data_IF_958029145241
#
_entry.id   IF_958029145241
#
_cell.length_a   1.000
_cell.length_b   1.000
_cell.length_c   1.000
_cell.angle_alpha   90.00
_cell.angle_beta   90.00
_cell.angle_gamma   90.00
#
_symmetry.space_group_name_H-M   'P 1'
#
loop_
_entity.id
_entity.type
_entity.pdbx_description
1 polymer ?
#
# COMPACT_ATOMS: atom_id res chain seq x y z
N UNK A 1 14.25 -18.37 15.55
CA UNK A 1 12.98 -19.11 16.26
C UNK A 1 11.70 -18.52 15.47
N UNK A 2 11.18 -18.84 13.67
CA UNK A 2 10.95 -18.35 13.18
C UNK A 2 9.66 -19.01 11.91
N UNK A 3 8.81 -18.92 13.00
CA UNK A 3 7.99 -20.15 12.58
C UNK A 3 6.57 -19.26 12.74
N UNK A 4 6.25 -18.35 12.88
CA UNK A 4 4.87 -17.37 12.95
C UNK A 4 4.14 -16.66 11.29
N UNK A 5 5.45 -16.32 10.09
CA UNK A 5 5.13 -15.48 9.71
C UNK A 5 4.49 -16.70 8.51
N UNK A 6 4.50 -17.56 8.31
CA UNK A 6 3.98 -18.73 7.15
C UNK A 6 2.52 -19.08 7.43
N UNK A 7 1.88 -18.71 8.76
CA UNK A 7 0.68 -19.19 8.80
C UNK A 7 -0.56 -17.64 8.36
N UNK A 8 -0.26 -16.66 8.30
CA UNK A 8 -0.87 -15.52 8.05
C UNK A 8 -1.54 -15.70 6.45
N UNK A 9 -0.60 -16.09 5.36
CA UNK A 9 -1.10 -15.81 4.01
C UNK A 9 -1.63 -16.60 3.18
N UNK A 10 -2.33 -17.81 4.11
CA UNK A 10 -3.69 -18.11 3.35
C UNK A 10 -4.62 -17.51 4.10
N UNK A 11 -4.81 -16.58 5.16
CA UNK A 11 -6.00 -16.40 5.23
C UNK A 11 -6.37 -14.90 5.23
N UNK A 12 -5.98 -13.93 4.65
CA UNK A 12 -6.00 -12.53 4.61
C UNK A 12 -7.11 -12.10 4.06
N UNK A 13 -8.47 -11.68 4.96
CA UNK A 13 -9.71 -11.59 4.25
C UNK A 13 -9.80 -10.00 4.47
N UNK A 14 -10.58 -9.40 3.30
CA UNK A 14 -11.03 -8.08 3.78
C UNK A 14 -12.53 -8.12 4.31
N UNK A 15 -12.40 -7.15 5.79
CA UNK A 15 -13.59 -7.13 5.92
C UNK A 15 -14.47 -5.99 5.77
N UNK A 16 -14.13 -4.70 5.38
CA UNK A 16 -14.55 -3.75 4.57
C UNK A 16 -13.64 -2.83 3.46
N UNK A 17 -14.61 -1.68 3.08
CA UNK A 17 -13.29 -0.95 2.18
C UNK A 17 -14.19 0.40 3.27
N UNK A 18 -13.37 1.74 3.26
CA UNK A 18 -13.83 2.68 3.99
C UNK A 18 -13.69 3.85 2.75
N UNK A 19 -14.45 4.93 2.49
CA UNK A 19 -14.19 6.21 1.84
C UNK A 19 -12.97 6.70 2.79
N UNK A 20 -12.20 7.41 1.98
CA UNK A 20 -11.13 8.49 2.45
C UNK A 20 -11.71 9.70 2.27
N UNK A 21 -11.78 10.88 2.90
CA UNK A 21 -12.67 12.13 3.65
C UNK A 21 -11.72 12.80 2.51
N UNK A 22 -12.33 13.56 1.43
CA UNK A 22 -11.89 14.70 0.78
C UNK A 22 -11.52 14.44 -0.69
N UNK A 23 -11.73 12.89 -0.87
CA UNK A 23 -11.06 12.39 -2.02
C UNK A 23 -12.05 12.39 -3.18
N UNK A 24 -13.21 12.99 -3.13
CA UNK A 24 -14.56 13.12 -4.30
C UNK A 24 -14.71 12.10 -4.05
N UNK A 25 -15.19 10.82 -3.57
CA UNK A 25 -15.83 9.28 -3.63
C UNK A 25 -14.68 8.53 -4.02
N UNK A 26 -13.49 8.86 -4.77
CA UNK A 26 -12.62 8.18 -5.27
C UNK A 26 -11.39 7.13 -4.86
N UNK A 27 -10.97 7.44 -3.99
CA UNK A 27 -10.08 7.00 -3.04
C UNK A 27 -10.79 6.23 -1.85
N UNK A 28 -10.71 4.48 -1.67
CA UNK A 28 -11.22 3.92 -0.61
C UNK A 28 -9.96 3.02 0.15
N UNK A 29 -9.70 2.66 0.95
CA UNK A 29 -9.09 2.03 1.78
C UNK A 29 -9.63 0.60 2.40
N UNK A 30 -8.76 -0.50 2.00
CA UNK A 30 -9.31 -1.82 2.24
C UNK A 30 -9.19 -1.92 4.19
N UNK A 31 -9.76 -2.99 4.83
CA UNK A 31 -9.50 -3.00 6.42
C UNK A 31 -9.51 -4.82 6.15
N UNK A 32 -8.45 -4.94 6.92
CA UNK A 32 -8.50 -6.54 6.89
C UNK A 32 -8.23 -7.35 7.87
N UNK A 33 -9.16 -8.66 8.01
CA UNK A 33 -9.33 -8.98 9.56
C UNK A 33 -8.06 -9.22 10.13
N UNK A 34 -7.95 -8.83 11.64
CA UNK A 34 -7.39 -9.09 12.95
C UNK A 34 -6.46 -7.62 12.41
N UNK A 35 -6.52 -6.99 11.64
CA UNK A 35 -5.97 -5.49 11.56
C UNK A 35 -6.93 -4.45 11.86
N UNK A 36 -8.41 -4.70 12.09
CA UNK A 36 -9.02 -3.83 12.34
C UNK A 36 -8.98 -2.34 13.46
N UNK A 37 -8.11 -2.91 14.04
CA UNK A 37 -7.80 -1.40 15.57
C UNK A 37 -6.38 -1.37 15.82
N UNK A 38 -6.13 -0.34 16.20
CA UNK A 38 -4.98 0.29 16.42
C UNK A 38 -4.67 -0.10 17.95
N UNK A 39 -3.63 -0.25 18.52
CA UNK A 39 -3.73 -0.83 19.91
C UNK A 39 -3.71 0.01 20.85
N UNK A 40 -4.39 1.45 20.57
CA UNK A 40 -5.11 2.22 21.19
C UNK A 40 -6.46 2.03 21.12
N UNK A 41 -7.14 1.26 20.44
CA UNK A 41 -8.42 0.67 19.50
C UNK A 41 -9.06 1.60 18.68
N UNK A 42 -8.48 2.31 18.27
CA UNK A 42 -8.94 3.49 17.30
C UNK A 42 -8.77 2.55 15.86
N UNK A 43 -10.12 2.60 15.08
CA UNK A 43 -10.79 2.10 13.89
C UNK A 43 -9.16 2.14 12.73
N UNK A 44 -8.72 1.13 12.47
CA UNK A 44 -7.32 0.88 11.31
C UNK A 44 -7.91 0.19 10.03
N UNK A 45 -7.30 1.20 9.36
CA UNK A 45 -7.60 0.72 7.73
C UNK A 45 -6.24 0.89 7.00
N UNK A 46 -6.13 -0.10 5.83
CA UNK A 46 -4.59 -0.07 5.48
C UNK A 46 -3.90 1.40 4.99
N UNK A 47 -4.54 2.33 4.46
CA UNK A 47 -4.02 3.86 4.34
C UNK A 47 -3.34 4.13 5.54
N UNK A 48 -4.53 4.12 7.15
CA UNK A 48 -4.01 4.46 7.79
C UNK A 48 -3.07 3.67 8.77
N UNK A 49 -2.97 2.80 8.94
CA UNK A 49 -1.68 1.43 9.26
C UNK A 49 -0.48 2.14 8.19
N UNK A 50 -0.71 2.35 7.18
CA UNK A 50 0.88 2.80 6.59
C UNK A 50 1.07 4.36 6.68
N UNK A 51 -0.01 5.24 7.11
CA UNK A 51 0.72 6.63 7.39
C UNK A 51 1.32 6.49 8.83
N UNK A 52 0.61 5.77 9.59
CA UNK A 52 1.34 5.40 11.30
C UNK A 52 2.56 4.98 11.20
N UNK A 53 2.59 3.81 10.47
CA UNK A 53 3.82 3.12 10.29
C UNK A 53 5.24 3.86 9.68
N UNK A 54 4.54 4.42 8.98
CA UNK A 54 5.68 5.49 7.74
C UNK A 54 6.21 6.52 8.43
N UNK A 55 5.34 6.93 9.30
CA UNK A 55 5.71 8.48 10.32
C UNK A 55 6.29 8.13 11.67
N UNK A 56 6.45 6.99 11.94
CA UNK A 56 7.01 6.45 13.26
C UNK A 56 8.75 5.85 13.00
N UNK A 57 9.35 6.99 13.56
CA UNK A 57 10.78 6.58 12.96
C UNK A 57 11.19 5.21 14.22
N UNK A 58 10.63 4.55 14.90
CA UNK A 58 11.33 3.09 15.45
C UNK A 58 10.89 2.44 14.41
N UNK A 59 9.80 2.42 13.53
CA UNK A 59 9.49 1.44 12.59
C UNK A 59 10.75 1.26 11.90
N UNK A 60 10.66 2.57 11.16
CA UNK A 60 12.11 2.64 9.95
C UNK A 60 13.17 2.29 10.33
N UNK A 61 13.62 2.24 11.71
CA UNK A 61 14.72 2.06 12.29
C UNK A 61 14.92 0.18 12.15
N UNK A 62 14.03 -0.20 12.84
CA UNK A 62 13.69 -1.55 12.78
C UNK A 62 13.61 -2.30 11.12
N UNK A 63 12.94 -1.54 10.61
CA UNK A 63 13.13 -1.97 8.93
C UNK A 63 14.06 -1.88 8.38
N UNK A 64 15.31 -0.71 8.36
CA UNK A 64 16.32 -1.17 8.26
C UNK A 64 17.65 -1.81 8.41
N UNK A 65 17.23 -2.13 10.15
CA UNK A 65 18.19 -3.12 10.75
C UNK A 65 18.22 -4.09 10.03
N UNK A 66 16.89 -5.13 10.07
CA UNK A 66 16.35 -6.09 9.42
C UNK A 66 16.67 -6.09 7.70
N UNK A 67 16.40 -4.89 7.22
CA UNK A 67 17.03 -5.14 5.50
C UNK A 67 18.25 -4.19 5.19
N UNK A 68 19.04 -4.45 6.31
CA UNK A 68 20.54 -3.22 5.85
C UNK A 68 20.72 -3.49 4.44
N UNK A 69 21.59 -4.79 4.45
CA UNK A 69 21.45 -5.23 3.05
C UNK A 69 21.43 -4.38 2.00
N UNK A 70 19.64 -5.17 1.82
CA UNK A 70 19.32 -4.83 0.79
C UNK A 70 19.03 -3.19 0.24
N UNK A 71 18.90 -2.28 1.66
CA UNK A 71 19.62 -0.81 1.41
C UNK A 71 20.40 -0.26 0.79
N UNK A 72 21.67 -1.32 1.02
CA UNK A 72 22.95 -1.08 0.39
C UNK A 72 23.07 -1.25 -0.38
N UNK A 73 22.14 -2.26 -1.00
CA UNK A 73 22.45 -2.52 -2.61
C UNK A 73 21.79 -2.10 -3.57
N UNK A 74 20.20 -1.31 -2.80
CA UNK A 74 19.81 -0.37 -3.56
C UNK A 74 20.32 1.15 -3.83
N UNK A 75 21.25 1.22 -2.80
CA UNK A 75 21.72 2.85 -2.79
C UNK A 75 23.05 2.66 -2.94
N UNK A 76 24.19 1.75 -2.90
CA UNK A 76 25.14 1.44 -3.10
C UNK A 76 26.36 2.22 -1.87
N UNK A 77 25.58 2.58 -0.83
CA UNK A 77 26.27 3.15 0.62
C UNK A 77 25.26 3.16 1.68
N UNK A 78 25.53 2.34 2.64
CA UNK A 78 25.09 3.06 4.27
C UNK A 78 25.47 3.89 4.77
N UNK A 79 24.26 4.41 4.65
CA UNK A 79 24.08 6.20 4.94
C UNK A 79 22.88 5.97 6.20
N UNK A 80 23.06 5.36 7.34
CA UNK A 80 22.76 4.90 8.60
C UNK A 80 22.23 6.06 9.17
N UNK A 81 23.02 6.73 9.54
CA UNK A 81 22.70 8.52 9.44
C UNK A 81 21.31 9.10 8.48
N UNK A 82 20.50 9.59 9.35
CA UNK A 82 19.43 10.14 8.25
C UNK A 82 18.46 9.67 7.24
N UNK A 83 18.98 8.14 7.00
CA UNK A 83 17.34 7.60 6.60
C UNK A 83 16.61 7.48 6.88
N UNK A 84 16.70 7.13 8.48
CA UNK A 84 14.81 7.21 8.62
C UNK A 84 14.41 8.75 8.55
N UNK A 85 15.32 9.70 8.53
CA UNK A 85 14.97 11.51 8.51
C UNK A 85 14.25 11.17 7.04
N UNK A 86 15.38 10.98 6.23
CA UNK A 86 14.89 10.79 4.95
C UNK A 86 13.81 10.09 4.23
N UNK A 87 13.87 8.71 4.70
CA UNK A 87 12.40 7.79 4.81
C UNK A 87 11.39 8.73 5.03
N UNK A 88 11.06 9.49 5.94
CA UNK A 88 9.58 9.83 6.70
C UNK A 88 9.75 11.18 5.67
N UNK A 89 10.57 11.96 5.43
CA UNK A 89 10.65 13.20 4.48
C UNK A 89 9.87 13.04 3.02
N UNK A 90 10.02 11.18 2.91
CA UNK A 90 9.28 10.76 1.41
C UNK A 90 8.27 10.17 1.78
N UNK A 91 8.03 9.69 2.68
CA UNK A 91 6.66 9.04 3.17
C UNK A 91 5.83 10.13 2.90
N UNK A 92 6.00 11.62 3.39
CA UNK A 92 5.32 12.79 3.47
C UNK A 92 4.83 13.20 2.37
N UNK A 93 5.72 13.60 1.98
CA UNK A 93 5.75 14.12 0.06
C UNK A 93 4.95 12.82 -0.55
N UNK A 94 4.90 11.72 -0.77
CA UNK A 94 4.00 10.76 -1.30
C UNK A 94 2.23 11.12 -0.67
N UNK A 95 2.18 11.37 0.88
CA UNK A 95 1.03 11.65 1.11
C UNK A 95 0.49 12.73 0.34
N UNK A 96 1.41 13.60 0.93
CA UNK A 96 0.59 15.18 -0.09
C UNK A 96 -0.02 14.97 -1.28
N UNK A 97 1.44 14.24 -2.01
CA UNK A 97 0.72 13.98 -3.65
C UNK A 97 -0.42 13.01 -3.77
N UNK A 98 -0.45 11.93 -3.03
CA UNK A 98 -2.06 11.64 -3.05
C UNK A 98 -3.24 12.21 -2.79
N UNK A 99 -3.15 12.58 -1.74
CA UNK A 99 -4.12 14.23 -1.08
C UNK A 99 -4.36 15.14 -2.34
N UNK A 100 -3.25 15.30 -2.92
CA UNK A 100 -3.45 16.44 -4.26
C UNK A 100 -3.99 15.68 -5.18
N UNK A 101 -3.79 14.51 -5.83
CA UNK A 101 -4.33 13.73 -6.73
C UNK A 101 -5.72 13.49 -6.07
N UNK A 102 -6.19 13.08 -5.24
CA UNK A 102 -7.33 12.60 -5.17
C UNK A 102 -8.35 13.48 -5.14
N UNK A 103 -8.33 14.80 -4.53
CA UNK A 103 -8.54 15.97 -4.28
C UNK A 103 -9.33 16.80 -5.80
N UNK A 104 -8.18 16.79 -6.82
CA UNK A 104 -8.39 16.83 -7.99
C UNK A 104 -9.30 15.76 -9.33
N UNK A 105 -9.40 14.69 -8.27
CA UNK A 105 -9.74 13.49 -8.92
C UNK A 105 -9.08 13.09 -10.32
N UNK A 106 -7.44 13.41 -10.06
CA UNK A 106 -6.68 12.71 -11.20
C UNK A 106 -5.81 11.69 -10.37
N UNK A 107 -6.40 10.32 -10.28
CA UNK A 107 -5.58 9.71 -9.50
C UNK A 107 -4.87 8.49 -10.36
N UNK A 108 -5.18 8.77 -11.89
CA UNK A 108 -5.06 7.76 -12.74
C UNK A 108 -3.80 8.40 -13.29
N UNK A 109 -3.70 9.81 -13.04
CA UNK A 109 -1.83 10.00 -13.83
C UNK A 109 -1.42 9.88 -12.63
N UNK A 110 -1.46 9.36 -11.33
CA UNK A 110 -0.57 9.33 -10.07
C UNK A 110 0.09 7.86 -10.54
N UNK A 111 -1.09 6.53 -10.43
CA UNK A 111 -1.10 5.30 -9.89
C UNK A 111 -0.51 4.93 -11.32
N UNK A 112 0.59 3.59 -11.19
CA UNK A 112 0.98 2.79 -12.40
C UNK A 112 0.86 1.10 -12.28
N UNK A 113 0.26 0.25 -13.41
CA UNK A 113 0.74 -0.77 -13.07
C UNK A 113 1.78 -1.72 -12.84
N UNK A 114 0.95 -2.36 -11.36
CA UNK A 114 2.12 -3.26 -10.65
C UNK A 114 3.02 -3.76 -11.95
N UNK A 115 2.43 -4.83 -12.70
CA UNK A 115 3.21 -5.56 -14.08
C UNK A 115 3.01 -4.41 -14.75
N UNK A 116 4.18 -4.35 -15.77
CA UNK A 116 4.45 -3.53 -17.14
C UNK A 116 4.29 -4.26 -17.71
N UNK A 117 4.10 -5.21 -18.05
CA UNK A 117 3.22 -6.52 -19.28
C UNK A 117 1.83 -6.42 -19.36
N UNK A 118 1.08 -5.63 -17.97
CA UNK A 118 -0.01 -5.33 -18.03
C UNK A 118 -0.60 -4.47 -19.60
N UNK A 119 -0.92 -4.48 -20.73
CA UNK A 119 -1.43 -3.43 -21.89
C UNK A 119 -2.85 -3.25 -20.95
N UNK A 120 -2.78 -1.86 -21.37
CA UNK A 120 -3.84 -0.36 -21.14
C UNK A 120 -4.63 -1.20 -21.51
N UNK A 121 -5.37 -2.35 -21.56
CA UNK A 121 -6.57 -2.30 -22.23
C UNK A 121 -7.88 -2.40 -20.63
N UNK A 122 -9.20 -2.07 -21.00
CA UNK A 122 -9.96 -1.63 -19.93
C UNK A 122 -9.77 -2.31 -19.16
N UNK A 123 -9.68 -3.14 -18.31
CA UNK A 123 -9.91 -3.48 -17.26
C UNK A 123 -11.10 -3.37 -16.33
N UNK A 124 -11.90 -3.89 -15.55
CA UNK A 124 -12.55 -3.27 -14.59
C UNK A 124 -11.64 -3.47 -13.46
N UNK A 125 -11.11 -4.10 -12.93
CA UNK A 125 -9.69 -4.34 -11.89
C UNK A 125 -8.67 -4.47 -12.43
N UNK A 126 -7.73 -3.85 -12.36
CA UNK A 126 -6.35 -3.39 -12.45
C UNK A 126 -5.81 -3.34 -10.89
N UNK A 127 -4.71 -3.88 -11.23
CA UNK A 127 -3.40 -3.85 -9.71
C UNK A 127 -2.68 -2.71 -10.01
N UNK A 128 -2.63 -1.69 -9.16
CA UNK A 128 -2.03 -0.34 -9.21
C UNK A 128 -0.67 -0.09 -8.21
N UNK A 129 0.09 0.83 -8.53
CA UNK A 129 1.15 1.12 -7.30
C UNK A 129 1.34 2.90 -7.37
N UNK A 130 1.60 3.58 -6.43
CA UNK A 130 2.05 4.44 -7.02
C UNK A 130 3.56 4.67 -5.84
N UNK A 131 4.96 5.43 -6.44
CA UNK A 131 5.82 5.50 -5.86
C UNK A 131 6.03 7.12 -5.39
N UNK A 132 6.91 7.26 -4.53
CA UNK A 132 7.07 8.55 -4.37
C UNK A 132 8.24 9.49 -5.19
N UNK A 133 7.98 10.57 -5.59
CA UNK A 133 9.05 11.64 -6.99
C UNK A 133 10.40 11.41 -6.99
N UNK A 134 10.82 10.53 -5.99
CA UNK A 134 12.60 10.23 -6.13
C UNK A 134 12.94 9.24 -7.06
N UNK A 135 13.80 9.71 -7.91
CA UNK A 135 13.92 8.72 -9.18
C UNK A 135 14.51 7.60 -8.62
N UNK A 136 14.98 7.23 -7.62
CA UNK A 136 15.49 6.03 -6.66
C UNK A 136 14.39 5.92 -5.33
N UNK A 137 12.98 6.02 -5.10
CA UNK A 137 12.56 5.36 -4.39
C UNK A 137 11.80 5.03 -3.98
N UNK A 138 12.00 3.65 -3.36
CA UNK A 138 11.88 2.43 -2.68
C UNK A 138 10.67 2.47 -1.75
N UNK A 139 9.61 3.27 -1.71
CA UNK A 139 7.83 3.96 -0.95
C UNK A 139 7.09 3.14 -1.82
N UNK A 140 6.63 2.15 -1.71
CA UNK A 140 5.06 2.34 -2.40
C UNK A 140 3.96 1.88 -1.81
N UNK A 141 2.76 2.26 -2.35
CA UNK A 141 1.50 2.51 -1.99
C UNK A 141 0.26 1.50 -2.95
N UNK A 142 -0.34 0.36 -2.66
CA UNK A 142 -1.03 -0.48 -4.02
C UNK A 142 -1.91 0.06 -3.18
N UNK A 143 -3.23 -0.19 -5.19
CA UNK A 143 -4.16 0.07 -4.69
C UNK A 143 -5.08 -0.78 -6.22
N UNK A 144 -5.85 -1.48 -5.88
CA UNK A 144 -6.89 -1.91 -6.73
C UNK A 144 -7.71 -0.98 -7.33
N UNK A 145 -7.73 -0.87 -8.61
CA UNK A 145 -8.87 0.45 -9.52
C UNK A 145 -9.86 -1.01 -9.76
N UNK A 146 -11.24 0.14 -9.60
CA UNK A 146 -12.24 -0.28 -9.84
C UNK A 146 -13.49 0.29 -10.43
N UNK A 147 -13.16 0.44 -11.86
CA UNK A 147 -14.04 1.37 -12.17
C UNK A 147 -13.16 2.72 -12.19
N UNK A 148 -13.85 3.87 -11.68
CA UNK A 148 -13.41 5.16 -11.68
C UNK A 148 -12.21 4.98 -10.02
N UNK A 149 -12.72 4.03 -9.70
CA UNK A 149 -12.38 4.32 -7.84
C UNK A 149 -11.31 3.40 -8.01
N UNK A 150 -10.28 3.72 -6.71
CA UNK A 150 -9.14 3.27 -6.06
C UNK A 150 -9.71 2.59 -4.73
N UNK A 151 -9.00 1.49 -4.52
CA UNK A 151 -8.69 1.23 -3.23
C UNK A 151 -7.44 0.61 -2.66
N UNK A 152 -6.70 1.56 -1.59
CA UNK A 152 -5.38 0.76 -1.13
C UNK A 152 -5.83 -0.27 -0.69
N UNK A 153 -4.62 -0.77 -0.76
CA UNK A 153 -4.43 -2.33 0.24
C UNK A 153 -3.36 -1.83 1.22
N UNK A 154 -2.74 -1.28 0.77
CA UNK A 154 -1.48 -1.09 1.98
C UNK A 154 0.05 -0.25 1.28
N UNK A 155 1.08 -0.32 1.99
CA UNK A 155 2.36 0.07 1.23
C UNK A 155 3.17 -0.44 1.77
N UNK A 156 4.77 -0.72 1.04
CA UNK A 156 5.75 -1.53 2.02
C UNK A 156 6.91 -0.99 0.82
N UNK A 157 8.27 -1.14 1.51
CA UNK A 157 9.30 -0.36 0.90
C UNK A 157 10.07 -1.90 -0.15
N UNK A 158 10.29 -1.17 -0.96
CA UNK A 158 10.57 -2.28 -2.29
C UNK A 158 12.47 -2.14 -2.46
N UNK A 159 12.76 -2.09 -1.93
CA UNK A 159 14.36 -2.47 -1.94
C UNK A 159 15.36 -3.46 -2.64
N UNK A 160 14.82 -4.72 -3.43
CA UNK A 160 14.87 -5.39 -4.25
C UNK A 160 14.09 -5.88 -5.55
N UNK A 161 14.56 -6.32 -6.45
CA UNK A 161 13.91 -6.21 -7.87
C UNK A 161 12.93 -7.00 -7.90
N UNK A 162 12.55 -7.93 -7.33
CA UNK A 162 11.06 -8.75 -7.58
C UNK A 162 10.71 -8.45 -6.52
N UNK A 163 9.47 -8.40 -6.39
CA UNK A 163 8.22 -8.61 -5.10
C UNK A 163 8.28 -9.74 -4.21
N UNK A 164 8.59 -10.75 -4.82
CA UNK A 164 8.43 -12.11 -4.60
C UNK A 164 9.76 -12.05 -3.32
N UNK A 165 10.93 -11.45 -3.52
CA UNK A 165 11.94 -11.91 -2.55
C UNK A 165 12.11 -11.52 -1.31
N UNK A 166 11.14 -11.08 -0.55
CA UNK A 166 11.26 -10.58 0.60
C UNK A 166 9.43 -10.66 1.09
N UNK A 167 9.57 -10.84 2.44
CA UNK A 167 7.89 -11.78 2.89
C UNK A 167 7.16 -10.13 2.92
N UNK A 168 7.87 -8.87 3.36
CA UNK A 168 7.01 -8.02 3.14
C UNK A 168 6.29 -7.64 1.87
N UNK A 169 7.32 -7.35 0.82
CA UNK A 169 6.52 -7.52 -0.64
C UNK A 169 5.57 -8.26 -1.06
N UNK A 170 5.76 -9.36 -0.33
CA UNK A 170 5.15 -10.47 -0.82
C UNK A 170 3.58 -10.60 -0.32
N UNK A 171 3.84 -9.76 1.25
CA UNK A 171 2.84 -10.05 1.88
C UNK A 171 1.33 -8.27 0.77
N UNK A 172 2.34 -7.27 0.44
CA UNK A 172 1.58 -6.12 -0.55
C UNK A 172 1.31 -6.78 -1.47
N UNK A 173 1.70 -8.14 -2.33
CA UNK A 173 0.83 -8.97 -3.42
C UNK A 173 -0.10 -9.86 -2.72
N UNK A 174 0.25 -10.14 -1.62
CA UNK A 174 -1.73 -10.83 -1.23
C UNK A 174 -2.53 -10.07 -0.91
N UNK A 175 -2.00 -9.06 -0.26
CA UNK A 175 -3.54 -7.85 0.31
C UNK A 175 -3.68 -7.66 -0.94
N UNK A 176 -3.20 -7.03 -2.24
CA UNK A 176 -3.67 -6.81 -4.13
C UNK A 176 -4.25 -7.88 -4.22
N UNK A 177 -4.14 -9.03 -4.48
CA UNK A 177 -4.98 -10.23 -4.50
C UNK A 177 -6.37 -10.61 -3.61
N UNK A 178 -6.09 -10.05 -2.61
CA UNK A 178 -7.44 -10.47 -1.29
C UNK A 178 -8.14 -9.52 -1.66
N UNK A 179 -8.48 -8.19 -2.20
CA UNK A 179 -9.02 -7.22 -2.25
C UNK A 179 -9.65 -7.37 -3.66
N UNK A 180 -8.45 -8.04 -5.05
CA UNK A 180 -9.52 -7.71 -5.87
C UNK A 180 -10.50 -9.00 -6.08
N UNK A 181 -10.43 -10.38 -5.33
CA UNK A 181 -11.15 -11.46 -5.02
C UNK A 181 -12.34 -10.78 -4.45
N UNK A 182 -12.18 -9.98 -3.43
CA UNK A 182 -13.28 -9.85 -2.70
C UNK A 182 -14.20 -8.39 -3.56
N UNK A 183 -13.17 -7.65 -4.18
CA UNK A 183 -13.94 -7.06 -5.57
C UNK A 183 -14.88 -7.75 -6.47
N UNK A 184 -14.41 -8.66 -7.06
CA UNK A 184 -14.83 -9.29 -8.08
C UNK A 184 -16.35 -10.31 -7.02
N UNK A 185 -16.06 -10.71 -5.95
CA UNK A 185 -17.21 -11.36 -5.26
C UNK A 185 -18.26 -10.54 -5.13
N UNK A 186 -18.39 -9.27 -4.50
CA UNK A 186 -18.89 -8.42 -4.49
C UNK A 186 -19.27 -7.26 -5.41
N UNK A 187 -18.86 -7.62 -6.77
CA UNK A 187 -19.41 -6.60 -7.75
C UNK A 187 -21.07 -6.47 -8.25
N UNK A 188 -21.76 -5.42 -7.82
CA UNK A 188 -22.77 -5.12 -8.18
C UNK A 188 -22.59 -3.92 -8.98
N UNK A 189 -22.53 -3.72 -10.26
CA UNK A 189 -22.22 -2.94 -11.43
C UNK A 189 -21.09 -2.02 -11.47
N UNK A 190 -20.14 -2.14 -11.16
CA UNK A 190 -18.89 -1.63 -10.95
C UNK A 190 -19.16 -0.48 -10.20
N UNK A 191 -19.43 -0.57 -9.18
CA UNK A 191 -19.66 0.25 -7.84
C UNK A 191 -19.40 -0.47 -6.79
N UNK A 192 -18.75 0.62 -5.62
CA UNK A 192 -18.33 -0.11 -4.45
C UNK A 192 -19.31 -0.11 -3.90
N UNK A 193 -20.19 -0.38 -3.31
CA UNK A 193 -21.35 -0.49 -2.55
C UNK A 193 -20.72 -0.54 -0.59
N UNK A 194 -21.18 0.45 -0.18
CA UNK A 194 -21.11 0.80 1.08
C UNK A 194 -21.25 -0.18 2.13
N UNK A 195 -21.20 -1.02 2.17
CA UNK A 195 -20.86 -1.59 3.68
C UNK A 195 -21.39 -0.45 5.05
N UNK A 196 -21.65 0.45 5.30
CA UNK A 196 -22.13 1.05 6.47
C UNK A 196 -23.11 0.11 7.12
N UNK A 197 -22.68 -0.11 8.00
CA UNK A 197 -23.43 -0.49 9.31
C UNK A 197 -22.48 -0.14 10.89
#
# INVERSE_FOLDING_TARGET
MNLKVNLWVDRLKVVRIFELSGTNRKLFAAQFEGEELTDTGEIQHAFSKVRADWRNPNWFRSFFTEFRQDYFDFYGSARLNGMVKEAIEFADDLFEELAEHAGTGDLESLFKPVDNSENVQVYELQKLKVKGRERKSYLRVYAVRFGDEFVITGGTLKLTKFMKDRPHTKLALNKLEAVTQFLKQNDIKGKIIYLER
#
